data_IF_986766248457
#
_entry.id   IF_986766248457
#
_cell.length_a   1.000
_cell.length_b   1.000
_cell.length_c   1.000
_cell.angle_alpha   90.00
_cell.angle_beta   90.00
_cell.angle_gamma   90.00
#
_symmetry.space_group_name_H-M   'P 1'
#
loop_
_entity.id
_entity.type
_entity.pdbx_description
1 polymer ?
#
# COMPACT_ATOMS: atom_id res chain seq x y z
N UNK A 1 -17.55 -13.37 2.27
CA UNK A 1 -16.75 -12.30 1.70
C UNK A 1 -16.57 -11.62 3.10
N UNK A 2 -14.90 -11.76 3.11
CA UNK A 2 -14.30 -10.66 4.84
C UNK A 2 -14.77 -9.52 4.27
N UNK A 3 -15.28 -8.54 5.22
CA UNK A 3 -15.09 -7.27 5.26
C UNK A 3 -14.22 -6.52 5.49
N UNK A 4 -12.99 -6.01 4.91
CA UNK A 4 -12.26 -5.12 4.76
C UNK A 4 -12.73 -4.19 6.15
N UNK A 5 -11.84 -3.68 6.93
CA UNK A 5 -11.91 -2.50 7.75
C UNK A 5 -12.10 -1.60 6.93
N UNK A 6 -12.85 -0.35 7.29
CA UNK A 6 -13.13 0.83 5.82
C UNK A 6 -11.94 1.61 6.23
N UNK A 7 -11.51 1.58 7.72
CA UNK A 7 -10.09 2.70 7.74
C UNK A 7 -9.02 2.41 6.93
N UNK A 8 -8.58 0.42 6.79
CA UNK A 8 -7.60 0.05 5.81
C UNK A 8 -7.46 -0.22 4.16
N UNK A 9 -9.73 -0.35 3.76
CA UNK A 9 -9.41 -0.03 2.71
C UNK A 9 -9.24 1.84 1.98
N UNK A 10 -9.44 2.46 3.18
CA UNK A 10 -8.88 4.53 2.64
C UNK A 10 -7.59 3.98 3.06
N UNK A 11 -6.70 3.61 3.33
CA UNK A 11 -5.25 3.54 3.83
C UNK A 11 -4.96 3.05 2.23
N UNK A 12 -5.30 2.03 1.80
CA UNK A 12 -5.01 1.20 0.61
C UNK A 12 -5.61 2.13 -0.79
N UNK A 13 -6.42 2.57 -0.68
CA UNK A 13 -7.01 3.76 -1.17
C UNK A 13 -6.01 4.90 -1.60
N UNK A 14 -5.13 5.24 -1.34
CA UNK A 14 -4.63 6.35 -1.22
C UNK A 14 -2.66 5.83 -1.51
N UNK A 15 -3.10 4.64 -1.57
CA UNK A 15 -1.01 4.46 -2.34
C UNK A 15 -1.49 4.66 -3.94
N UNK A 16 -0.03 4.82 -4.40
CA UNK A 16 0.04 4.96 -5.90
C UNK A 16 -0.78 3.50 -6.80
N UNK A 17 -1.05 4.06 -7.96
CA UNK A 17 -1.99 3.28 -8.71
C UNK A 17 -1.19 2.12 -8.65
N UNK A 18 0.14 1.45 -9.20
CA UNK A 18 0.73 0.50 -9.01
C UNK A 18 0.65 -0.48 -8.15
N UNK A 19 1.19 0.12 -6.85
CA UNK A 19 1.26 -0.61 -5.54
C UNK A 19 -0.40 -0.61 -5.15
N UNK A 20 -1.28 0.00 -5.47
CA UNK A 20 -2.70 -0.45 -4.91
C UNK A 20 -3.19 -1.67 -5.90
N UNK A 21 -2.70 -1.46 -7.40
CA UNK A 21 -3.12 -3.06 -8.36
C UNK A 21 -2.68 -4.06 -7.56
N UNK A 22 -1.34 -4.17 -7.41
CA UNK A 22 -0.46 -5.13 -6.44
C UNK A 22 -1.61 -6.00 -5.59
N UNK A 23 -1.79 -4.76 -4.46
CA UNK A 23 -2.24 -5.64 -2.94
C UNK A 23 -3.48 -5.98 -3.27
N UNK A 24 -4.52 -5.32 -4.10
CA UNK A 24 -6.02 -5.63 -4.54
C UNK A 24 -5.95 -7.32 -5.15
N UNK A 25 -5.09 -7.27 -5.71
CA UNK A 25 -5.14 -8.53 -6.76
C UNK A 25 -4.34 -9.56 -5.86
N UNK A 26 -3.23 -9.47 -4.99
CA UNK A 26 -3.20 -10.57 -3.74
C UNK A 26 -4.37 -10.48 -2.86
N UNK A 27 -5.09 -9.51 -2.30
CA UNK A 27 -6.28 -9.63 -1.76
C UNK A 27 -7.56 -10.67 -2.49
N UNK A 28 -7.38 -10.41 -3.53
CA UNK A 28 -8.42 -11.21 -4.36
C UNK A 28 -7.96 -12.78 -4.25
N UNK A 29 -6.65 -13.03 -4.35
CA UNK A 29 -6.14 -14.20 -4.46
C UNK A 29 -6.22 -15.25 -3.02
N UNK A 30 -5.51 -14.12 -2.17
CA UNK A 30 -5.63 -14.45 -0.97
C UNK A 30 -5.99 -14.01 0.53
N UNK A 31 -7.10 -14.77 1.82
CA UNK A 31 -7.63 -14.28 2.57
C UNK A 31 -6.89 -13.87 3.49
N UNK A 32 -5.88 -12.77 3.83
CA UNK A 32 -5.29 -11.81 4.39
C UNK A 32 -6.18 -10.88 5.82
N UNK A 33 -5.57 -11.37 6.55
CA UNK A 33 -6.09 -10.81 8.00
C UNK A 33 -5.81 -9.54 8.30
N UNK A 34 -6.52 -9.07 8.80
CA UNK A 34 -6.73 -7.05 8.73
C UNK A 34 -5.39 -6.76 9.72
N UNK A 35 -4.73 -6.98 10.84
CA UNK A 35 -3.47 -6.64 11.21
C UNK A 35 -1.95 -7.01 9.96
N UNK A 36 -2.32 -8.28 9.15
CA UNK A 36 -1.53 -8.65 8.33
C UNK A 36 -1.67 -7.27 6.81
N UNK A 37 -2.63 -7.43 6.40
CA UNK A 37 -2.86 -5.86 5.74
C UNK A 37 -2.34 -4.63 5.92
N UNK A 38 -2.65 -4.45 7.19
CA UNK A 38 -2.06 -3.51 7.39
C UNK A 38 -0.91 -3.07 7.44
N UNK A 39 0.37 -4.01 7.75
CA UNK A 39 1.47 -4.24 8.06
C UNK A 39 1.96 -4.29 6.68
N UNK A 40 1.06 -5.00 5.67
CA UNK A 40 1.34 -4.76 4.42
C UNK A 40 1.34 -3.23 3.37
N UNK A 41 0.14 -2.39 3.87
CA UNK A 41 0.04 -1.52 3.40
C UNK A 41 1.22 0.05 4.08
N UNK A 42 1.77 -0.49 5.02
CA UNK A 42 2.50 0.29 5.93
C UNK A 42 4.15 0.20 5.38
N UNK A 43 4.06 -1.14 4.81
CA UNK A 43 5.53 -1.16 4.05
C UNK A 43 5.11 -0.78 2.55
N UNK A 44 4.61 -0.93 1.77
CA UNK A 44 4.49 -0.52 0.40
C UNK A 44 4.36 1.20 0.28
N UNK A 45 3.61 1.93 1.31
CA UNK A 45 3.73 3.16 1.78
C UNK A 45 4.90 3.82 1.83
N UNK A 46 5.88 3.01 2.75
CA UNK A 46 7.24 3.81 3.34
C UNK A 46 7.90 3.51 2.16
N UNK A 47 7.82 2.01 1.02
CA UNK A 47 8.64 2.28 0.12
C UNK A 47 8.34 3.30 -1.24
N UNK A 48 7.35 3.65 -1.19
CA UNK A 48 6.70 4.46 -2.11
C UNK A 48 7.32 5.65 -2.02
N UNK A 49 7.13 6.27 -0.65
CA UNK A 49 7.59 7.31 -0.09
C UNK A 49 9.34 7.72 -0.29
N UNK A 50 9.98 6.60 -0.13
CA UNK A 50 11.39 6.12 -0.45
C UNK A 50 11.94 6.50 -1.69
N UNK A 51 10.97 5.65 -1.96
CA UNK A 51 11.24 5.95 -3.92
C UNK A 51 10.66 7.12 -4.63
N UNK A 52 10.04 8.15 -4.33
CA UNK A 52 9.59 9.18 -4.67
C UNK A 52 10.89 10.50 -4.30
N UNK A 53 11.48 9.72 -3.29
CA UNK A 53 12.57 10.61 -2.83
C UNK A 53 14.25 10.81 -3.41
N UNK A 54 14.04 10.11 -4.21
CA UNK A 54 15.71 10.23 -4.80
C UNK A 54 16.20 11.08 -6.07
N UNK A 55 15.35 12.06 -6.23
CA UNK A 55 15.77 12.86 -7.36
C UNK A 55 15.46 14.20 -7.09
N UNK A 56 15.61 14.62 -5.74
CA UNK A 56 16.03 16.63 -5.00
C UNK A 56 16.66 16.44 -4.13
N UNK A 57 18.16 16.41 -4.93
CA UNK A 57 19.36 16.46 -4.53
C UNK A 57 20.36 17.28 -5.25
N UNK A 58 20.02 17.74 -6.34
CA UNK A 58 20.92 18.66 -6.63
C UNK A 58 20.57 20.08 -6.84
N UNK A 59 21.12 21.11 -6.22
CA UNK A 59 21.59 21.96 -7.54
C UNK A 59 22.67 22.75 -6.70
N UNK A 60 24.07 22.07 -8.07
CA UNK A 60 24.99 23.48 -8.03
C UNK A 60 25.72 24.08 -7.04
#
# INVERSE_FOLDING_TARGET
MRMIDPNLFTRLMRLPDAARGDLLEFLGATPVADAQLAEMIERVATRVEGDLRPMRAEPN
#
